data_IF_624443816022
#
_entry.id   IF_624443816022
#
_cell.length_a   1.000
_cell.length_b   1.000
_cell.length_c   1.000
_cell.angle_alpha   90.00
_cell.angle_beta   90.00
_cell.angle_gamma   90.00
#
_symmetry.space_group_name_H-M   'P 1'
#
loop_
_entity.id
_entity.type
_entity.pdbx_description
1 polymer ?
#
# COMPACT_ATOMS: atom_id res chain seq x y z
N UNK A 1 -64.15 12.63 26.28
CA UNK A 1 -64.63 12.07 25.34
C UNK A 1 -63.67 12.69 24.39
N UNK A 2 -62.14 11.92 24.25
CA UNK A 2 -62.30 11.25 22.96
C UNK A 2 -62.46 11.40 21.86
N UNK A 3 -61.55 11.51 20.67
CA UNK A 3 -60.11 10.40 20.51
C UNK A 3 -59.49 11.35 19.51
N UNK A 4 -57.83 11.20 19.52
CA UNK A 4 -57.41 11.17 18.10
C UNK A 4 -57.31 9.18 17.56
N UNK A 5 -57.31 8.97 16.61
CA UNK A 5 -55.96 8.56 15.33
C UNK A 5 -55.93 9.22 14.24
N UNK A 6 -54.66 9.78 13.55
CA UNK A 6 -53.78 9.10 11.98
C UNK A 6 -53.04 10.10 11.68
N UNK A 7 -51.84 9.81 11.62
CA UNK A 7 -50.83 8.96 11.28
C UNK A 7 -51.33 8.24 10.10
N UNK A 8 -50.42 8.17 9.21
CA UNK A 8 -48.59 7.95 9.00
C UNK A 8 -48.61 8.74 7.67
N UNK A 9 -47.33 9.74 7.28
CA UNK A 9 -46.20 9.46 7.48
C UNK A 9 -45.52 8.49 6.33
N UNK A 10 -45.87 9.12 5.15
CA UNK A 10 -44.43 8.95 4.06
C UNK A 10 -44.14 9.65 3.41
N UNK A 11 -43.28 10.50 4.16
CA UNK A 11 -41.84 11.67 4.16
C UNK A 11 -41.07 9.92 3.90
N UNK A 12 -40.40 9.79 2.70
CA UNK A 12 -39.93 8.98 2.25
C UNK A 12 -38.22 9.02 3.29
N UNK A 13 -38.14 8.66 4.26
CA UNK A 13 -37.15 8.53 5.23
C UNK A 13 -35.75 7.89 4.61
N UNK A 14 -34.98 8.98 3.53
CA UNK A 14 -33.77 8.48 3.42
C UNK A 14 -33.06 8.60 4.67
N UNK A 15 -32.27 7.24 5.36
CA UNK A 15 -32.17 6.86 6.56
C UNK A 15 -30.59 7.75 6.65
N UNK A 16 -30.27 8.93 6.99
CA UNK A 16 -29.06 9.70 7.67
C UNK A 16 -28.05 9.14 7.82
N UNK A 17 -28.03 7.58 8.22
CA UNK A 17 -26.95 6.48 9.01
C UNK A 17 -26.28 6.05 7.47
N UNK A 18 -26.34 6.02 5.89
CA UNK A 18 -25.83 6.36 4.85
C UNK A 18 -24.44 7.35 5.12
N UNK A 19 -24.81 8.57 5.74
CA UNK A 19 -23.26 9.13 5.58
C UNK A 19 -22.37 9.22 6.41
N UNK A 20 -22.64 8.30 7.43
CA UNK A 20 -21.64 7.63 8.31
C UNK A 20 -20.88 6.75 8.46
N UNK A 21 -20.75 6.39 7.15
CA UNK A 21 -19.72 5.17 6.76
C UNK A 21 -18.48 5.82 5.90
N UNK A 22 -18.45 7.13 5.51
CA UNK A 22 -17.68 7.81 4.36
C UNK A 22 -16.72 9.06 5.51
N UNK A 23 -15.83 8.23 5.82
CA UNK A 23 -14.93 9.10 6.76
C UNK A 23 -14.71 9.88 5.58
N UNK A 24 -15.05 11.49 5.91
CA UNK A 24 -14.66 12.23 4.77
C UNK A 24 -13.00 12.76 4.61
N UNK A 25 -12.64 11.76 3.59
CA UNK A 25 -11.01 11.76 3.57
C UNK A 25 -10.97 13.25 2.64
N UNK A 26 -9.90 14.16 3.54
CA UNK A 26 -9.63 15.02 3.11
C UNK A 26 -9.10 15.69 1.52
N UNK A 27 -9.53 16.51 0.93
CA UNK A 27 -9.05 16.63 -0.69
C UNK A 27 -7.31 16.35 -0.68
N UNK A 28 -6.55 17.25 0.18
CA UNK A 28 -5.49 16.88 0.62
C UNK A 28 -5.04 15.29 0.57
N UNK A 29 -5.92 14.33 0.99
CA UNK A 29 -5.35 13.20 1.23
C UNK A 29 -5.74 12.42 0.21
N UNK A 30 -6.74 12.74 -0.20
CA UNK A 30 -7.27 12.12 -1.66
C UNK A 30 -6.00 12.44 -3.05
N UNK A 31 -5.46 13.79 -2.77
CA UNK A 31 -4.19 13.70 -3.99
C UNK A 31 -3.01 13.05 -3.14
N UNK A 32 -2.88 13.04 -2.30
CA UNK A 32 -1.59 11.69 -2.10
C UNK A 32 -1.98 10.60 -2.22
N UNK A 33 -3.30 9.87 -1.76
CA UNK A 33 -3.33 8.85 -2.61
C UNK A 33 -3.39 8.85 -4.07
N UNK A 34 -3.40 9.86 -4.79
CA UNK A 34 -3.66 9.36 -6.42
C UNK A 34 -2.11 9.37 -6.45
N UNK A 35 -1.47 10.26 -5.82
CA UNK A 35 -0.15 10.85 -6.47
C UNK A 35 0.76 9.10 -6.16
N UNK A 36 0.91 8.35 -4.87
CA UNK A 36 1.80 7.20 -4.48
C UNK A 36 1.01 6.56 -5.31
N UNK A 37 -0.40 6.18 -5.68
CA UNK A 37 -1.00 5.44 -6.75
C UNK A 37 0.30 5.55 -8.43
N UNK A 38 -0.33 6.65 -8.47
CA UNK A 38 0.42 7.20 -9.79
C UNK A 38 2.08 6.63 -9.73
N UNK A 39 2.90 7.20 -8.63
CA UNK A 39 4.45 7.05 -8.15
C UNK A 39 4.54 4.94 -8.26
N UNK A 40 3.66 4.37 -7.92
CA UNK A 40 3.24 2.68 -7.58
C UNK A 40 3.43 2.47 -9.58
N UNK A 41 2.33 3.17 -10.12
CA UNK A 41 2.26 3.32 -11.96
C UNK A 41 3.28 3.56 -12.52
N UNK A 42 3.35 4.95 -12.08
CA UNK A 42 5.20 4.56 -12.93
C UNK A 42 6.39 4.02 -12.85
N UNK A 43 6.49 3.18 -11.43
CA UNK A 43 7.43 2.50 -10.67
C UNK A 43 7.92 1.20 -11.00
N UNK A 44 6.53 0.94 -11.51
CA UNK A 44 6.13 -0.72 -12.27
C UNK A 44 6.24 -0.87 -13.57
N UNK A 45 6.39 0.27 -14.34
CA UNK A 45 7.12 0.43 -15.87
C UNK A 45 8.54 0.68 -15.89
N UNK A 46 9.49 1.20 -14.46
CA UNK A 46 10.79 0.82 -14.22
C UNK A 46 10.92 -0.65 -13.61
N UNK A 47 11.29 -1.80 -14.48
CA UNK A 47 11.30 -3.15 -14.10
C UNK A 47 12.01 -3.98 -14.87
N UNK A 48 13.07 -4.63 -14.40
CA UNK A 48 13.73 -5.15 -15.19
C UNK A 48 13.47 -7.08 -14.99
N UNK A 49 13.18 -7.69 -16.71
CA UNK A 49 12.53 -9.20 -16.56
C UNK A 49 13.63 -9.50 -16.12
N UNK A 50 13.43 -10.39 -15.70
CA UNK A 50 14.81 -11.84 -14.82
C UNK A 50 14.29 -12.77 -16.29
N UNK A 51 15.30 -13.74 -16.78
CA UNK A 51 15.26 -14.77 -17.60
C UNK A 51 14.57 -16.06 -17.57
N UNK A 52 14.91 -15.96 -15.64
CA UNK A 52 14.51 -17.31 -14.75
C UNK A 52 13.11 -17.00 -13.71
N UNK A 53 12.33 -16.02 -14.05
CA UNK A 53 11.41 -15.04 -13.14
C UNK A 53 10.23 -15.19 -14.02
N UNK A 54 9.28 -15.55 -13.70
CA UNK A 54 7.81 -14.30 -14.41
C UNK A 54 7.70 -13.54 -13.70
N UNK A 55 8.12 -13.10 -12.26
CA UNK A 55 7.86 -11.59 -11.73
C UNK A 55 9.28 -10.58 -12.14
N UNK A 56 9.25 -9.68 -12.61
CA UNK A 56 10.16 -8.59 -13.05
C UNK A 56 10.45 -8.05 -11.35
N UNK A 57 11.76 -7.80 -11.32
CA UNK A 57 12.14 -6.67 -9.97
C UNK A 57 11.79 -5.15 -10.64
N UNK A 58 11.00 -4.94 -10.20
CA UNK A 58 10.22 -3.42 -10.08
C UNK A 58 10.45 -2.44 -8.92
N UNK A 59 10.31 -1.42 -9.52
CA UNK A 59 10.47 -0.15 -8.11
C UNK A 59 9.20 0.03 -8.12
N UNK A 60 8.00 -0.74 -8.18
CA UNK A 60 6.40 -0.75 -8.11
C UNK A 60 6.48 -1.34 -6.27
N UNK A 61 7.26 -2.09 -6.01
CA UNK A 61 7.25 -2.71 -4.60
C UNK A 61 7.87 -1.02 -3.45
N UNK A 62 8.92 -0.67 -3.96
CA UNK A 62 9.57 0.41 -3.38
C UNK A 62 8.18 1.71 -3.23
N UNK A 63 7.77 1.95 -4.28
CA UNK A 63 6.50 3.17 -3.85
C UNK A 63 5.39 2.39 -3.18
N UNK A 64 5.17 1.07 -3.07
CA UNK A 64 4.02 0.90 -2.45
C UNK A 64 4.12 0.88 -0.86
N UNK A 65 5.25 0.37 -0.13
CA UNK A 65 5.61 0.13 0.89
C UNK A 65 5.68 1.67 1.44
N UNK A 66 6.51 2.70 0.49
CA UNK A 66 6.32 3.72 0.49
C UNK A 66 5.01 4.66 0.91
N UNK A 67 4.06 4.43 0.20
CA UNK A 67 3.04 5.03 0.76
C UNK A 67 2.09 4.34 1.79
N UNK A 68 2.54 3.19 2.13
CA UNK A 68 2.48 2.89 3.70
C UNK A 68 2.74 3.46 4.77
N UNK A 69 4.58 3.71 4.66
CA UNK A 69 5.55 4.71 5.77
C UNK A 69 4.54 6.31 5.58
N UNK A 70 4.64 6.99 4.75
CA UNK A 70 4.32 7.94 4.90
C UNK A 70 2.78 8.67 5.31
N UNK A 71 2.20 7.72 4.62
CA UNK A 71 0.58 7.99 4.00
C UNK A 71 -0.39 7.18 5.56
N UNK A 72 0.65 6.17 6.18
CA UNK A 72 0.02 5.47 7.20
C UNK A 72 -0.73 4.35 6.89
N UNK A 73 -1.03 3.55 7.50
CA UNK A 73 -1.88 2.10 7.62
C UNK A 73 -2.96 2.31 6.64
N UNK A 74 -3.70 3.32 6.55
CA UNK A 74 -5.22 2.82 6.28
C UNK A 74 -4.67 3.71 4.38
N UNK A 75 -4.42 4.43 4.71
CA UNK A 75 -4.33 5.44 3.40
C UNK A 75 -3.21 5.02 2.26
N UNK A 76 -2.50 4.28 3.02
CA UNK A 76 -0.94 3.54 2.02
C UNK A 76 -1.62 2.63 1.40
N UNK A 77 -2.77 1.54 1.87
CA UNK A 77 -3.53 0.54 1.53
C UNK A 77 -4.36 1.01 0.97
N UNK A 78 -5.05 1.94 0.59
CA UNK A 78 -6.20 2.79 0.14
C UNK A 78 -5.29 3.20 -1.32
N UNK A 79 -4.19 3.47 -1.49
CA UNK A 79 -3.41 3.95 -2.40
C UNK A 79 -2.98 2.73 -3.39
N UNK A 80 -2.39 1.50 -2.28
CA UNK A 80 -2.19 0.31 -3.46
C UNK A 80 -3.59 -0.22 -3.79
N UNK A 81 -4.63 0.08 -2.77
CA UNK A 81 -6.12 -0.43 -3.71
C UNK A 81 -6.48 0.03 -5.27
N UNK A 82 -6.26 1.73 -4.81
CA UNK A 82 -6.27 1.92 -6.42
C UNK A 82 -5.57 1.63 -7.45
N UNK A 83 -4.40 1.57 -7.36
CA UNK A 83 -3.40 1.08 -7.99
C UNK A 83 -3.67 -0.23 -8.55
N UNK A 84 -4.53 -1.13 -8.00
CA UNK A 84 -4.72 -2.80 -8.21
C UNK A 84 -6.22 -2.55 -9.18
N UNK A 85 -6.73 -1.84 -8.54
CA UNK A 85 -8.67 -1.75 -9.13
C UNK A 85 -8.46 -0.85 -10.73
N UNK A 86 -7.42 -0.19 -10.87
CA UNK A 86 -7.02 0.55 -12.18
C UNK A 86 -6.40 -0.39 -12.93
N UNK A 87 -5.47 -1.12 -12.63
CA UNK A 87 -5.07 -2.13 -13.25
C UNK A 87 -6.10 -3.61 -13.76
N UNK A 88 -7.01 -3.99 -12.51
CA UNK A 88 -7.99 -4.42 -13.21
C UNK A 88 -8.96 -4.39 -14.22
N UNK A 89 -9.60 -2.31 -14.36
CA UNK A 89 -9.84 -1.95 -14.55
C UNK A 89 -9.56 -1.71 -16.58
N UNK A 90 -8.54 -2.60 -16.61
CA UNK A 90 -7.61 -2.33 -17.93
C UNK A 90 -6.91 -1.75 -18.46
N UNK A 91 -6.39 -0.37 -17.47
CA UNK A 91 -5.49 0.69 -17.64
C UNK A 91 -4.41 0.35 -17.61
N UNK A 92 -3.08 0.35 -18.20
CA UNK A 92 -1.94 -0.41 -18.26
C UNK A 92 -0.90 0.16 -17.26
N UNK A 93 -1.25 -0.03 -15.97
CA UNK A 93 -0.62 0.32 -14.70
C UNK A 93 0.58 -0.51 -14.33
N UNK A 94 0.12 -1.94 -14.80
CA UNK A 94 0.85 -2.84 -14.22
C UNK A 94 2.51 -2.77 -14.84
N UNK A 95 3.78 -3.66 -14.81
CA UNK A 95 5.01 -3.87 -15.21
C UNK A 95 4.47 -4.38 -16.89
N UNK A 96 5.78 -4.00 -17.60
CA UNK A 96 5.41 -3.83 -19.17
C UNK A 96 4.72 -3.45 -19.68
N UNK A 97 3.82 -2.11 -19.10
CA UNK A 97 2.57 -1.68 -19.70
C UNK A 97 1.63 -2.66 -20.00
N UNK A 98 1.12 -3.64 -18.87
CA UNK A 98 0.14 -5.03 -18.91
C UNK A 98 -1.21 -4.11 -18.04
N UNK A 99 -2.11 -4.53 -18.26
CA UNK A 99 -3.06 -3.89 -17.52
C UNK A 99 -4.62 -5.85 -17.39
N UNK A 100 -5.30 -5.72 -16.57
CA UNK A 100 -6.53 -6.78 -16.57
C UNK A 100 -6.30 -8.02 -15.90
N UNK A 101 -7.48 -8.42 -16.11
CA UNK A 101 -7.94 -9.42 -14.51
C UNK A 101 -6.94 -10.66 -14.57
N UNK A 102 -6.52 -11.37 -16.20
CA UNK A 102 -5.49 -12.08 -16.52
C UNK A 102 -4.05 -11.56 -15.36
N UNK A 103 -4.19 -10.52 -15.67
CA UNK A 103 -2.77 -10.41 -14.74
C UNK A 103 -2.30 -10.38 -13.10
N UNK A 104 -3.98 -10.04 -12.62
CA UNK A 104 -4.23 -10.19 -10.96
C UNK A 104 -4.65 -12.09 -11.20
N UNK A 105 -4.74 -12.32 -11.69
CA UNK A 105 -5.32 -14.03 -11.65
C UNK A 105 -4.01 -14.61 -11.63
N UNK A 106 -2.76 -14.19 -12.32
CA UNK A 106 -1.64 -15.02 -13.33
C UNK A 106 -0.21 -14.90 -12.24
N UNK A 107 0.72 -15.11 -12.18
CA UNK A 107 2.19 -15.59 -11.45
C UNK A 107 2.17 -13.95 -10.40
N UNK A 108 2.02 -12.39 -10.83
CA UNK A 108 2.35 -11.60 -10.54
C UNK A 108 1.24 -10.85 -9.24
N UNK A 109 -0.04 -11.94 -9.42
CA UNK A 109 -1.46 -11.53 -8.82
C UNK A 109 -0.98 -11.14 -7.08
N UNK A 110 -0.33 -12.18 -6.67
CA UNK A 110 -0.37 -12.40 -5.44
C UNK A 110 1.09 -11.42 -4.59
N UNK A 111 1.47 -10.92 -5.51
CA UNK A 111 2.13 -9.51 -5.27
C UNK A 111 1.54 -8.55 -5.69
N UNK A 112 0.66 -8.34 -5.95
CA UNK A 112 -0.21 -6.97 -6.16
C UNK A 112 -1.10 -6.71 -4.61
N UNK A 113 -1.97 -7.86 -4.44
CA UNK A 113 -2.27 -8.34 -3.08
C UNK A 113 -1.55 -8.19 -1.67
N UNK A 114 -0.12 -8.65 -2.26
CA UNK A 114 0.86 -8.59 -1.35
C UNK A 114 1.21 -6.76 -0.95
N UNK A 115 1.14 -5.95 -2.18
CA UNK A 115 1.48 -4.43 -1.47
C UNK A 115 0.38 -3.74 -0.93
N UNK A 116 -0.55 -4.15 -1.20
CA UNK A 116 -1.71 -3.72 -0.42
C UNK A 116 -1.52 -3.93 1.09
N UNK A 117 -1.67 -5.19 1.73
CA UNK A 117 -0.83 -5.86 2.91
C UNK A 117 0.26 -5.30 3.46
N UNK A 118 1.38 -4.90 2.41
CA UNK A 118 2.96 -4.71 2.49
C UNK A 118 2.28 -3.18 3.50
N UNK A 119 1.73 -2.50 2.34
CA UNK A 119 1.58 -1.09 2.25
C UNK A 119 0.92 -0.90 4.22
N UNK A 120 0.29 -1.31 4.29
CA UNK A 120 -0.83 -1.85 5.49
C UNK A 120 -0.10 -1.94 6.93
N UNK A 121 0.70 -3.04 6.54
CA UNK A 121 2.22 -3.31 8.04
C UNK A 121 2.69 -2.51 8.03
N UNK A 122 3.74 -1.79 6.88
CA UNK A 122 4.67 -1.21 6.85
C UNK A 122 4.23 -0.10 7.65
N UNK A 123 2.93 0.99 6.91
CA UNK A 123 2.37 2.21 7.95
C UNK A 123 2.13 2.21 9.07
N UNK A 124 1.52 0.46 9.88
CA UNK A 124 1.28 0.49 10.61
C UNK A 124 2.64 0.15 12.00
N UNK A 125 3.33 -0.64 11.51
CA UNK A 125 4.72 -0.41 12.49
C UNK A 125 5.21 0.88 12.21
N UNK A 126 5.31 1.69 11.53
CA UNK A 126 5.67 2.94 11.12
C UNK A 126 5.42 4.09 12.38
N UNK A 127 3.72 3.60 12.60
CA UNK A 127 3.02 4.35 13.43
C UNK A 127 3.16 4.20 14.86
N UNK A 128 3.10 2.74 15.32
CA UNK A 128 2.79 2.27 16.61
C UNK A 128 4.11 1.37 17.15
N UNK A 129 5.34 1.32 16.20
CA UNK A 129 6.26 0.81 17.02
C UNK A 129 7.28 2.18 18.16
N UNK A 130 7.30 1.05 18.98
CA UNK A 130 7.73 2.42 20.26
C UNK A 130 9.28 2.62 20.51
N UNK A 131 9.86 2.69 18.94
CA UNK A 131 11.33 3.35 18.56
C UNK A 131 11.42 4.60 18.63
N UNK A 132 12.15 5.11 19.48
CA UNK A 132 12.37 6.55 19.39
C UNK A 132 13.23 7.13 18.11
N UNK A 133 14.30 6.52 17.45
CA UNK A 133 14.81 6.88 16.56
C UNK A 133 13.99 6.40 14.87
N UNK A 134 13.76 7.68 14.09
CA UNK A 134 13.13 7.87 12.92
C UNK A 134 13.25 6.67 11.78
N UNK A 135 14.61 6.74 11.53
CA UNK A 135 15.34 5.84 10.48
C UNK A 135 15.26 4.26 11.23
N UNK A 136 14.54 4.13 12.41
CA UNK A 136 14.84 2.32 12.75
C UNK A 136 12.98 2.20 12.58
N UNK A 137 12.63 3.13 12.36
CA UNK A 137 10.83 2.92 12.26
C UNK A 137 10.52 2.57 11.11
N UNK A 138 11.39 3.47 10.28
CA UNK A 138 11.09 3.32 8.89
C UNK A 138 11.68 1.73 8.13
N UNK A 139 12.79 1.90 8.70
CA UNK A 139 13.86 0.65 7.76
C UNK A 139 13.19 -1.03 8.69
N UNK A 140 12.30 -0.61 9.95
CA UNK A 140 11.59 -2.01 10.59
C UNK A 140 10.31 -2.48 10.30
N UNK A 141 9.66 -0.94 9.57
CA UNK A 141 8.23 -1.22 8.74
C UNK A 141 8.35 -1.18 6.95
N UNK A 142 9.58 -1.11 6.46
CA UNK A 142 9.61 -1.33 5.29
C UNK A 142 10.06 -2.78 5.18
N UNK A 143 10.93 -2.56 5.82
CA UNK A 143 11.17 -4.64 5.41
C UNK A 143 10.33 -5.46 5.84
N UNK A 144 9.36 -5.22 6.74
CA UNK A 144 8.68 -5.98 7.43
C UNK A 144 7.42 -6.07 6.12
N UNK A 145 7.00 -5.27 6.13
CA UNK A 145 6.14 -4.81 4.66
C UNK A 145 7.09 -5.89 3.52
N UNK A 146 7.83 -5.40 3.36
CA UNK A 146 8.22 -6.98 2.02
C UNK A 146 8.46 -8.02 2.14
N UNK A 147 8.63 -8.07 3.79
CA UNK A 147 8.44 -9.85 3.94
C UNK A 147 6.81 -10.08 4.03
N UNK A 148 5.79 -9.36 4.08
CA UNK A 148 4.58 -9.59 3.61
C UNK A 148 3.95 -9.51 2.77
N UNK A 149 4.83 -8.81 1.65
CA UNK A 149 4.64 -8.99 0.42
C UNK A 149 5.31 -10.60 -0.16
N UNK A 150 6.09 -10.87 0.16
CA UNK A 150 6.41 -12.66 -0.11
C UNK A 150 5.58 -13.18 0.65
N UNK A 151 5.34 -13.19 1.59
CA UNK A 151 4.30 -14.18 2.03
C UNK A 151 3.29 -14.31 1.83
N UNK A 152 2.46 -13.30 1.28
CA UNK A 152 1.38 -13.51 0.08
C UNK A 152 1.61 -13.71 -1.30
N UNK A 153 2.92 -12.91 -1.92
CA UNK A 153 3.32 -13.63 -3.62
C UNK A 153 3.64 -14.91 -3.78
N UNK A 154 4.57 -15.38 -2.56
CA UNK A 154 5.21 -16.64 -2.96
C UNK A 154 4.47 -17.65 -2.74
N UNK A 155 3.46 -17.90 -1.95
CA UNK A 155 2.19 -19.15 -1.69
C UNK A 155 1.19 -18.50 -3.22
N UNK A 156 1.25 -17.91 -3.67
CA UNK A 156 0.07 -17.43 -4.96
C UNK A 156 0.84 -17.96 -5.95
N UNK A 157 2.52 -17.23 -6.08
CA UNK A 157 3.40 -17.49 -7.43
C UNK A 157 3.21 -18.95 -7.79
N UNK A 158 3.35 -20.26 -6.58
CA UNK A 158 2.99 -21.52 -6.08
C UNK A 158 2.21 -22.39 -6.69
N UNK A 159 0.78 -21.99 -6.67
CA UNK A 159 -0.15 -21.65 -6.72
C UNK A 159 -0.80 -21.74 -8.25
N UNK A 160 -0.60 -20.92 -8.81
CA UNK A 160 -0.60 -20.56 -10.51
C UNK A 160 -0.15 -20.94 -10.84
N UNK A 161 1.18 -21.47 -11.06
CA UNK A 161 2.54 -22.24 -11.34
C UNK A 161 2.45 -23.70 -11.34
N UNK A 162 1.69 -24.26 -10.39
CA UNK A 162 1.75 -25.46 -9.61
C UNK A 162 4.13 -25.75 -9.19
N UNK A 163 4.43 -24.94 -9.04
CA UNK A 163 5.69 -25.09 -8.86
C UNK A 163 5.19 -25.85 -7.36
N UNK A 164 6.71 -26.42 -6.54
CA UNK A 164 6.72 -26.68 -5.47
C UNK A 164 6.82 -25.33 -4.49
N UNK A 165 6.51 -25.32 -3.07
CA UNK A 165 6.89 -23.77 -2.74
C UNK A 165 8.38 -23.48 -2.53
N UNK A 166 9.20 -24.45 -2.46
CA UNK A 166 10.85 -24.10 -2.42
C UNK A 166 10.92 -22.94 -3.77
N UNK A 167 10.94 -23.98 -5.02
CA UNK A 167 10.98 -23.46 -6.95
C UNK A 167 10.49 -22.08 -6.70
N UNK A 168 9.11 -21.77 -5.73
CA UNK A 168 8.82 -20.68 -5.84
C UNK A 168 9.17 -19.60 -5.05
N UNK A 169 10.17 -19.66 -3.98
CA UNK A 169 10.86 -19.05 -3.30
C UNK A 169 12.68 -18.75 -3.91
N UNK A 170 12.96 -19.89 -4.69
CA UNK A 170 13.89 -19.70 -5.74
C UNK A 170 13.73 -18.56 -6.50
N UNK A 171 12.73 -19.01 -7.18
CA UNK A 171 12.49 -18.07 -8.30
C UNK A 171 11.86 -16.32 -8.15
N UNK A 172 10.97 -16.58 -6.77
CA UNK A 172 10.00 -15.68 -6.48
C UNK A 172 10.51 -14.47 -5.25
N UNK A 173 11.50 -14.93 -4.56
CA UNK A 173 11.91 -14.22 -3.78
C UNK A 173 13.19 -13.82 -3.95
N UNK A 174 14.26 -15.18 -3.66
CA UNK A 174 15.40 -14.64 -3.05
C UNK A 174 16.42 -14.17 -4.68
N UNK A 175 16.12 -13.55 -6.00
CA UNK A 175 16.85 -12.87 -6.91
C UNK A 175 16.40 -11.34 -6.30
N UNK A 176 15.02 -11.14 -5.55
CA UNK A 176 14.81 -9.76 -5.88
C UNK A 176 15.78 -9.01 -4.07
N UNK A 177 16.06 -10.14 -3.59
CA UNK A 177 16.33 -9.66 -2.00
C UNK A 177 17.64 -8.72 -2.39
N UNK A 178 18.39 -8.70 -2.62
CA UNK A 178 19.85 -7.58 -2.88
C UNK A 178 19.23 -6.57 -2.76
N UNK A 179 18.39 -6.66 -4.17
CA UNK A 179 17.50 -5.56 -4.85
C UNK A 179 16.53 -4.79 -3.92
N UNK A 180 15.60 -5.44 -3.49
CA UNK A 180 14.88 -5.06 -1.72
C UNK A 180 15.32 -4.25 -0.68
N UNK A 181 16.50 -4.88 -0.57
CA UNK A 181 17.89 -4.57 0.75
C UNK A 181 17.78 -2.93 0.23
N UNK A 182 18.38 -2.60 -0.87
CA UNK A 182 19.04 -1.85 -1.58
C UNK A 182 17.60 -0.75 -1.58
N UNK A 183 16.65 -0.88 -2.19
CA UNK A 183 15.16 -0.46 -1.56
C UNK A 183 14.75 0.16 -0.36
N UNK A 184 15.06 -1.01 0.44
CA UNK A 184 14.64 -0.59 1.77
C UNK A 184 15.98 0.61 2.26
N UNK A 185 17.02 0.76 2.42
CA UNK A 185 17.76 2.02 2.28
C UNK A 185 17.12 2.93 1.70
N UNK A 186 16.86 3.39 -0.04
CA UNK A 186 16.38 4.17 -0.35
C UNK A 186 15.18 4.82 0.45
N UNK A 187 14.35 3.94 0.62
CA UNK A 187 12.90 4.11 1.03
C UNK A 187 13.04 5.09 2.63
N UNK A 188 14.27 4.62 3.68
CA UNK A 188 14.40 5.16 4.80
C UNK A 188 14.84 6.49 4.69
N UNK A 189 15.84 6.45 3.26
CA UNK A 189 16.58 8.29 2.98
C UNK A 189 15.56 9.18 2.59
N UNK A 190 14.63 8.43 1.86
CA UNK A 190 13.30 9.44 1.35
C UNK A 190 12.37 9.39 2.39
N UNK A 191 11.90 8.64 3.32
CA UNK A 191 11.28 8.81 4.36
C UNK A 191 11.25 9.91 5.31
N UNK A 192 12.61 9.83 5.87
CA UNK A 192 13.80 10.78 6.54
C UNK A 192 13.46 11.89 5.67
N UNK A 193 13.94 12.27 4.42
CA UNK A 193 13.88 13.65 3.79
C UNK A 193 12.75 14.27 3.49
N UNK A 194 11.76 13.40 3.39
CA UNK A 194 10.25 13.87 3.51
C UNK A 194 9.86 14.72 4.74
N UNK A 195 9.66 13.43 6.08
CA UNK A 195 9.92 13.70 7.22
C UNK A 195 10.21 15.16 7.54
N UNK A 196 11.76 15.38 7.34
CA UNK A 196 12.17 16.21 7.69
C UNK A 196 11.99 17.83 6.84
N UNK A 197 11.27 17.86 6.02
CA UNK A 197 11.00 18.71 5.28
C UNK A 197 9.42 19.57 5.01
N UNK A 198 8.60 18.53 5.84
CA UNK A 198 6.96 18.53 5.50
C UNK A 198 5.91 18.37 6.60
N UNK A 199 6.08 19.54 7.68
CA UNK A 199 5.48 19.45 8.93
C UNK A 199 3.43 19.43 8.72
N UNK A 200 3.54 20.33 7.50
CA UNK A 200 2.35 20.01 6.61
C UNK A 200 1.92 19.53 6.21
N UNK A 201 2.02 18.25 5.53
CA UNK A 201 1.84 16.98 5.10
C UNK A 201 0.89 15.98 5.50
N UNK A 202 1.35 15.98 7.25
CA UNK A 202 1.56 14.91 7.91
C UNK A 202 -0.27 15.35 8.66
N UNK A 203 -1.48 14.44 8.03
CA UNK A 203 -2.46 14.52 8.55
C UNK A 203 -3.20 13.05 9.66
N UNK A 204 -1.87 12.27 10.02
CA UNK A 204 -2.02 11.24 10.41
C UNK A 204 -2.07 11.69 12.10
N UNK A 205 -2.52 11.18 12.76
CA UNK A 205 -2.08 11.20 14.38
C UNK A 205 -1.03 10.92 14.56
N UNK A 206 -0.15 9.61 13.94
CA UNK A 206 1.05 8.99 14.07
C UNK A 206 1.87 9.86 13.83
N UNK A 207 1.98 10.77 12.10
CA UNK A 207 2.49 11.62 11.97
C UNK A 207 3.10 13.05 12.85
N UNK A 208 1.99 13.00 13.37
CA UNK A 208 1.85 14.22 14.66
C UNK A 208 2.58 14.22 16.13
N UNK A 209 2.70 13.05 16.10
CA UNK A 209 3.35 12.66 17.08
C UNK A 209 5.36 11.88 16.64
N UNK A 210 5.29 11.47 15.07
CA UNK A 210 6.40 11.53 14.56
C UNK A 210 7.19 13.05 14.08
N UNK A 211 6.64 13.91 14.08
CA UNK A 211 6.69 15.56 13.94
C UNK A 211 7.15 15.80 15.50
N UNK A 212 6.78 15.64 16.46
CA UNK A 212 7.23 15.88 17.77
C UNK A 212 8.47 14.93 18.25
N UNK A 213 8.51 14.03 17.79
CA UNK A 213 9.95 13.50 18.13
C UNK A 213 10.79 13.67 17.04
N UNK A 214 11.41 14.08 15.78
CA UNK A 214 12.20 14.53 15.32
C UNK A 214 12.34 16.46 15.64
N UNK A 215 11.60 17.06 16.53
CA UNK A 215 12.23 17.97 16.88
C UNK A 215 12.76 17.90 18.33
N UNK A 216 13.07 17.29 18.90
CA UNK A 216 13.42 16.58 20.18
C UNK A 216 14.63 15.50 19.96
N UNK A 217 15.14 15.48 18.37
CA UNK A 217 16.09 14.65 18.18
C UNK A 217 17.56 15.25 17.22
#
# INVERSE_FOLDING_TARGET
MDVCPHRMADAELIPASAEGLVSSISIRQMVWVAFFTALTAVGAWIAVPLPFSPVPIALASLFALLSGAILGKWLGALSQSVYVLMGLAGIPVFARFTAGPGIVAGPTGGYLAGYIAGAFVAGMLVEYLPVRRMAVRFAVGLTAGTMVIYAVGVPWLALVTGMNLTAAMVVGMYPFLPGDALKVLMGVVLCLGLVGQSSHVWSTPAAKDLARQSEND
#
